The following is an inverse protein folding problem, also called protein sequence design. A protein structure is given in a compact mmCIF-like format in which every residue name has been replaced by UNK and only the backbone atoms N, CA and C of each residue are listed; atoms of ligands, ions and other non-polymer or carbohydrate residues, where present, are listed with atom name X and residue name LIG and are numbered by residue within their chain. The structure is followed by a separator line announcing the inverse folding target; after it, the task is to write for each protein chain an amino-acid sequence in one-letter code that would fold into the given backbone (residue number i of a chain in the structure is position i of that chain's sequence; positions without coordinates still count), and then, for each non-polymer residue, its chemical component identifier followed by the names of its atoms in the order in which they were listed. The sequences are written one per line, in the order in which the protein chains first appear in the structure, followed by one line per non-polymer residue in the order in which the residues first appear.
data_IF_043757312198
#
_entry.id   IF_043757312198
#
_cell.length_a   1.000
_cell.length_b   1.000
_cell.length_c   1.000
_cell.angle_alpha   90.00
_cell.angle_beta   90.00
_cell.angle_gamma   90.00
#
_symmetry.space_group_name_H-M   'P 1'
#
loop_
_entity.id
_entity.type
_entity.pdbx_description
1 polymer ?
#
# COMPACT_ATOMS: atom_id res chain seq x y z
N UNK A 1 3.64 5.29 -31.25
CA UNK A 1 3.80 7.19 -30.65
C UNK A 1 4.58 7.27 -29.90
N UNK A 2 5.69 8.20 -29.93
CA UNK A 2 6.62 8.80 -28.41
C UNK A 2 6.43 8.86 -27.66
N UNK A 3 7.61 8.49 -26.03
CA UNK A 3 7.19 8.47 -25.02
C UNK A 3 7.40 10.12 -24.85
N UNK A 4 6.72 10.26 -23.98
CA UNK A 4 6.63 11.51 -23.46
C UNK A 4 8.04 12.25 -23.08
N UNK A 5 8.20 14.02 -23.24
CA UNK A 5 9.56 14.12 -23.27
C UNK A 5 9.30 14.21 -21.76
N UNK A 6 10.80 13.93 -20.92
CA UNK A 6 11.43 14.57 -19.92
C UNK A 6 11.15 15.73 -19.51
N UNK A 7 10.18 15.41 -18.22
CA UNK A 7 9.88 16.97 -17.24
C UNK A 7 10.94 17.67 -17.15
N UNK A 8 11.30 18.94 -17.64
CA UNK A 8 12.95 19.73 -16.83
C UNK A 8 12.49 20.26 -15.82
N UNK A 9 14.05 20.29 -15.15
CA UNK A 9 13.90 20.67 -14.17
C UNK A 9 13.45 22.53 -13.85
N UNK A 10 12.68 22.64 -12.67
CA UNK A 10 12.22 24.47 -12.25
C UNK A 10 13.68 25.05 -12.05
N UNK A 11 13.14 26.27 -12.44
CA UNK A 11 14.64 27.05 -11.62
C UNK A 11 14.99 26.81 -10.47
N UNK A 12 16.15 26.92 -9.69
CA UNK A 12 16.60 26.28 -8.86
C UNK A 12 17.13 27.50 -7.50
N UNK A 13 16.38 27.33 -6.59
CA UNK A 13 16.81 27.61 -4.85
C UNK A 13 16.82 27.07 -4.08
N UNK A 14 17.62 25.56 -4.52
CA UNK A 14 17.66 24.92 -3.29
C UNK A 14 17.97 25.22 -1.91
N UNK A 15 18.57 26.30 -1.13
CA UNK A 15 18.28 26.59 -0.12
C UNK A 15 16.56 27.48 0.66
N UNK A 16 16.02 27.53 -0.77
CA UNK A 16 14.51 27.57 -0.31
C UNK A 16 13.76 26.35 -0.09
N UNK A 17 13.74 26.00 -1.55
CA UNK A 17 13.47 24.53 -1.54
C UNK A 17 13.27 23.83 -0.54
N UNK A 18 14.37 23.74 0.40
CA UNK A 18 14.93 23.14 2.21
C UNK A 18 14.55 23.92 3.08
N UNK A 19 13.85 25.10 2.78
CA UNK A 19 13.74 25.91 3.90
C UNK A 19 12.58 25.42 5.03
N UNK A 20 11.83 24.90 4.40
CA UNK A 20 10.82 24.56 5.12
C UNK A 20 10.34 22.93 4.57
N UNK A 21 9.19 21.75 4.65
CA UNK A 21 8.84 20.80 4.33
C UNK A 21 8.06 21.55 3.57
N UNK A 22 6.85 22.35 3.64
CA UNK A 22 5.73 22.68 2.62
C UNK A 22 6.58 23.40 1.50
N UNK A 23 7.64 23.80 1.48
CA UNK A 23 8.80 24.18 0.42
C UNK A 23 9.60 23.48 -0.45
N UNK A 24 9.37 22.25 0.35
CA UNK A 24 10.02 21.25 -0.36
C UNK A 24 8.97 19.99 -0.99
N UNK A 25 7.77 20.33 -0.27
CA UNK A 25 6.52 19.58 -0.89
C UNK A 25 6.50 20.08 -2.18
N UNK A 26 6.22 21.37 -2.52
CA UNK A 26 6.16 22.30 -3.44
C UNK A 26 6.93 21.97 -4.43
N UNK A 27 8.25 21.97 -4.22
CA UNK A 27 9.52 21.62 -4.94
C UNK A 27 9.43 20.57 -5.62
N UNK A 28 9.11 19.30 -5.08
CA UNK A 28 9.43 18.04 -5.37
C UNK A 28 7.64 17.25 -6.46
N UNK A 29 6.50 18.45 -5.90
CA UNK A 29 5.48 17.71 -6.63
C UNK A 29 5.13 17.83 -7.99
N UNK A 30 5.63 18.72 -8.80
CA UNK A 30 5.54 18.23 -10.26
C UNK A 30 6.07 17.13 -11.12
N UNK A 31 7.45 16.80 -10.18
CA UNK A 31 7.88 15.52 -10.35
C UNK A 31 6.91 14.32 -10.06
N UNK A 32 6.37 14.54 -8.69
CA UNK A 32 5.24 13.51 -8.19
C UNK A 32 4.35 12.93 -9.52
N UNK A 33 3.94 14.34 -9.60
CA UNK A 33 2.13 14.97 -10.25
C UNK A 33 2.68 14.04 -12.08
N UNK A 34 3.66 14.80 -12.25
CA UNK A 34 4.75 14.03 -13.50
C UNK A 34 4.47 12.66 -14.21
N UNK A 35 5.07 11.72 -12.83
CA UNK A 35 5.08 9.95 -12.92
C UNK A 35 3.95 9.44 -12.61
N UNK A 36 3.08 9.75 -11.80
CA UNK A 36 1.75 9.34 -11.21
C UNK A 36 1.06 9.66 -12.56
N UNK A 37 0.78 11.02 -12.97
CA UNK A 37 -0.26 11.64 -13.76
C UNK A 37 -0.11 11.32 -15.45
N UNK A 38 0.90 11.54 -15.92
CA UNK A 38 1.29 11.82 -17.46
C UNK A 38 1.21 10.46 -17.90
N UNK A 39 0.23 10.53 -19.00
CA UNK A 39 -0.13 9.15 -19.68
C UNK A 39 1.51 8.31 -20.38
N UNK A 40 1.16 6.85 -20.12
CA UNK A 40 2.34 5.81 -20.43
C UNK A 40 1.34 4.71 -21.05
N UNK A 41 2.29 4.44 -22.33
CA UNK A 41 1.73 2.87 -23.03
C UNK A 41 1.42 1.91 -22.39
N UNK A 42 2.81 1.68 -20.94
CA UNK A 42 2.93 1.01 -20.30
C UNK A 42 2.69 0.95 -19.08
N UNK A 43 1.81 -0.31 -18.25
CA UNK A 43 1.66 0.29 -16.80
C UNK A 43 2.88 -0.28 -16.13
N UNK A 44 3.86 -0.74 -16.46
CA UNK A 44 5.06 -1.17 -15.64
C UNK A 44 5.85 -0.30 -15.77
N UNK A 45 5.97 0.99 -16.68
CA UNK A 45 7.10 2.17 -16.92
C UNK A 45 6.40 3.23 -15.99
N UNK A 46 7.54 3.84 -15.51
CA UNK A 46 6.97 5.61 -15.41
C UNK A 46 7.70 6.84 -15.92
N UNK A 47 6.73 7.79 -16.24
CA UNK A 47 7.27 8.78 -17.33
C UNK A 47 8.55 9.15 -16.51
N UNK A 48 9.68 9.55 -17.50
CA UNK A 48 10.80 9.86 -16.62
C UNK A 48 11.04 11.37 -16.50
N UNK A 49 11.69 11.34 -15.37
CA UNK A 49 11.82 12.93 -15.11
C UNK A 49 13.54 13.21 -15.69
N UNK A 50 13.97 14.69 -15.66
CA UNK A 50 14.88 14.94 -16.03
C UNK A 50 16.10 14.88 -14.72
N UNK A 51 17.07 13.90 -14.89
CA UNK A 51 17.90 13.27 -14.02
C UNK A 51 18.80 14.81 -13.23
N UNK A 52 18.99 15.50 -13.50
CA UNK A 52 19.49 17.14 -12.89
C UNK A 52 18.61 17.19 -11.68
N UNK A 53 16.97 17.06 -12.34
CA UNK A 53 15.77 17.06 -11.56
C UNK A 53 15.94 16.46 -10.25
N UNK A 54 15.94 15.15 -10.48
CA UNK A 54 15.67 13.80 -9.71
C UNK A 54 17.19 14.20 -9.19
N UNK A 55 18.50 14.64 -8.91
CA UNK A 55 19.39 14.77 -8.22
C UNK A 55 19.10 16.06 -6.90
N UNK A 56 18.60 17.41 -7.38
CA UNK A 56 18.24 18.24 -6.81
C UNK A 56 17.13 18.22 -6.02
N UNK A 57 15.81 17.02 -6.29
CA UNK A 57 14.99 16.92 -5.00
C UNK A 57 15.82 15.78 -4.13
N UNK A 58 16.93 15.18 -4.60
CA UNK A 58 17.47 13.87 -3.57
C UNK A 58 18.18 15.13 -2.65
N UNK A 59 18.98 16.31 -3.13
CA UNK A 59 19.63 17.08 -2.74
C UNK A 59 19.02 18.19 -1.49
N UNK A 60 17.80 18.05 -2.09
CA UNK A 60 16.79 19.21 -1.53
C UNK A 60 16.71 18.38 -0.05
N UNK A 61 15.88 17.21 -0.25
CA UNK A 61 15.46 16.25 0.73
C UNK A 61 16.80 15.74 1.97
N UNK A 62 17.65 15.58 1.20
CA UNK A 62 19.28 15.48 2.27
C UNK A 62 19.55 17.04 3.19
N UNK A 63 19.26 17.94 2.44
CA UNK A 63 19.35 19.39 3.28
C UNK A 63 18.45 19.53 3.71
N UNK A 64 16.79 19.37 4.11
CA UNK A 64 16.27 19.40 4.75
C UNK A 64 16.32 18.65 5.40
N UNK A 65 16.22 17.88 6.24
CA UNK A 65 16.30 16.42 6.95
C UNK A 65 17.64 16.36 7.46
N UNK A 66 19.06 16.79 7.33
CA UNK A 66 20.00 17.28 7.86
C UNK A 66 20.25 18.82 8.52
N UNK A 67 19.58 19.88 8.01
CA UNK A 67 19.64 21.01 8.81
C UNK A 67 18.20 21.26 9.74
N UNK A 68 17.26 20.46 9.60
CA UNK A 68 15.99 20.63 10.45
C UNK A 68 15.98 19.86 11.84
N UNK A 69 15.59 20.63 12.61
CA UNK A 69 15.27 19.97 13.59
C UNK A 69 14.22 19.28 14.04
N UNK A 70 14.02 18.29 13.84
CA UNK A 70 13.13 17.03 13.90
C UNK A 70 11.51 18.13 13.74
N UNK A 71 11.32 17.91 12.04
CA UNK A 71 9.40 18.26 12.01
C UNK A 71 8.66 17.84 13.18
N UNK A 72 8.22 18.32 12.95
CA UNK A 72 6.64 18.08 14.09
C UNK A 72 5.54 17.45 12.88
N UNK A 73 4.99 16.25 13.46
CA UNK A 73 4.66 14.36 13.08
C UNK A 73 3.26 14.55 12.53
N UNK A 74 3.40 16.11 11.39
CA UNK A 74 1.53 15.88 10.85
C UNK A 74 1.80 15.84 9.28
N UNK A 75 2.97 15.81 8.95
CA UNK A 75 3.11 16.36 7.42
C UNK A 75 4.06 15.50 6.32
N UNK A 76 4.30 13.74 6.69
CA UNK A 76 4.07 12.88 5.62
C UNK A 76 3.18 12.37 5.44
N UNK A 77 2.05 12.77 5.62
CA UNK A 77 0.61 12.24 5.16
C UNK A 77 0.07 13.32 3.76
N UNK A 78 1.34 13.92 3.45
CA UNK A 78 0.58 15.39 2.60
C UNK A 78 1.11 14.55 0.89
N UNK A 79 1.85 13.38 1.15
CA UNK A 79 1.90 12.53 0.09
C UNK A 79 0.56 12.32 -1.08
N UNK A 80 0.85 13.54 -2.26
CA UNK A 80 -0.45 13.74 -3.45
C UNK A 80 -1.09 12.42 -3.24
N UNK A 81 -2.48 12.49 -2.99
CA UNK A 81 -3.08 10.74 -3.39
C UNK A 81 -3.89 11.20 -4.66
N UNK A 82 -3.18 10.76 -5.59
CA UNK A 82 -3.85 10.19 -6.73
C UNK A 82 -4.93 9.26 -6.76
N UNK A 83 -5.24 8.35 -5.91
CA UNK A 83 -5.76 7.28 -5.83
C UNK A 83 -7.21 8.13 -5.34
N UNK A 84 -7.62 8.93 -5.00
CA UNK A 84 -9.23 9.92 -5.28
C UNK A 84 -9.57 9.83 -6.95
N UNK A 85 -8.26 10.46 -7.66
CA UNK A 85 -8.41 10.72 -9.19
C UNK A 85 -8.66 8.89 -9.90
N UNK A 86 -8.03 8.04 -9.53
CA UNK A 86 -8.50 6.84 -9.92
C UNK A 86 -9.74 6.19 -9.45
N UNK A 87 -10.07 6.34 -8.06
CA UNK A 87 -11.86 5.93 -7.68
C UNK A 87 -12.68 6.63 -8.65
N UNK A 88 -12.37 8.12 -8.25
CA UNK A 88 -13.01 8.88 -9.72
C UNK A 88 -13.42 8.30 -10.97
N UNK A 89 -12.63 7.70 -11.64
CA UNK A 89 -12.13 7.19 -13.05
C UNK A 89 -12.92 6.18 -13.40
N UNK A 90 -13.50 5.31 -11.97
CA UNK A 90 -13.31 4.41 -11.93
C UNK A 90 -14.71 4.01 -12.84
N UNK A 91 -15.26 2.99 -13.53
CA UNK A 91 -16.36 2.87 -14.56
C UNK A 91 -17.51 2.31 -13.46
N UNK A 92 -18.63 2.20 -13.80
CA UNK A 92 -19.81 1.78 -12.68
C UNK A 92 -19.86 0.05 -13.25
N UNK A 93 -19.78 -0.06 -14.64
CA UNK A 93 -19.44 -1.65 -14.83
C UNK A 93 -18.28 -2.45 -14.36
N UNK A 94 -19.45 -3.66 -13.97
CA UNK A 94 -18.08 -4.71 -12.86
C UNK A 94 -17.52 -5.19 -13.72
N UNK A 95 -17.64 -5.59 -14.70
CA UNK A 95 -16.83 -6.42 -15.85
C UNK A 95 -15.81 -5.60 -16.35
N UNK A 96 -15.90 -4.25 -16.44
CA UNK A 96 -14.75 -2.93 -16.87
C UNK A 96 -14.21 -2.80 -15.82
N UNK A 97 -14.41 -2.80 -14.63
CA UNK A 97 -13.81 -2.54 -13.32
C UNK A 97 -12.75 -2.88 -13.03
N UNK A 98 -12.70 -4.00 -13.18
CA UNK A 98 -11.25 -5.47 -12.77
C UNK A 98 -10.11 -4.33 -14.09
N UNK A 99 -10.83 -4.50 -15.13
CA UNK A 99 -10.40 -4.65 -16.38
C UNK A 99 -9.62 -2.81 -16.01
N UNK A 100 -10.38 -2.18 -15.48
CA UNK A 100 -10.13 -0.66 -15.04
C UNK A 100 -8.73 -0.85 -14.29
N UNK A 101 -8.95 -1.36 -12.85
CA UNK A 101 -8.11 -1.65 -11.85
C UNK A 101 -7.03 -1.94 -11.68
N UNK A 102 -6.99 -2.60 -12.14
CA UNK A 102 -5.45 -4.34 -12.26
C UNK A 102 -4.61 -3.10 -12.93
N UNK A 103 -4.56 -2.71 -14.36
CA UNK A 103 -3.73 -1.34 -15.16
C UNK A 103 -3.39 -0.31 -14.22
N UNK A 104 -4.35 0.17 -13.23
CA UNK A 104 -4.45 1.27 -12.85
C UNK A 104 -3.62 1.19 -11.60
N UNK A 105 -3.74 0.27 -10.77
CA UNK A 105 -3.33 0.07 -9.80
C UNK A 105 -1.27 -0.52 -9.68
N UNK A 106 -1.33 -1.17 -11.13
CA UNK A 106 0.28 -1.89 -11.55
C UNK A 106 0.56 -0.32 -11.71
N UNK A 107 0.05 0.24 -12.52
CA UNK A 107 0.14 1.94 -13.04
C UNK A 107 1.30 2.76 -11.30
N UNK A 108 -0.15 2.72 -10.41
CA UNK A 108 0.30 3.37 -9.28
C UNK A 108 1.63 2.92 -8.22
N UNK A 109 1.33 1.87 -8.21
CA UNK A 109 2.33 1.02 -7.69
C UNK A 109 3.89 0.74 -7.95
N UNK A 110 4.17 0.90 -9.30
CA UNK A 110 4.91 1.14 -10.06
C UNK A 110 5.42 2.57 -9.56
N UNK A 111 4.66 3.73 -10.16
CA UNK A 111 4.90 4.90 -9.93
C UNK A 111 5.45 5.30 -8.61
N UNK A 112 5.01 4.50 -7.33
CA UNK A 112 4.94 4.51 -5.98
C UNK A 112 6.68 4.16 -5.70
N UNK A 113 6.62 3.02 -5.90
CA UNK A 113 7.99 2.44 -5.92
C UNK A 113 9.32 3.50 -6.19
N UNK A 114 9.28 3.91 -7.51
CA UNK A 114 10.49 5.10 -7.81
C UNK A 114 10.36 6.41 -7.18
N UNK A 115 8.68 6.60 -6.46
CA UNK A 115 8.59 7.65 -5.67
C UNK A 115 9.54 7.23 -3.97
N UNK A 116 9.31 6.03 -3.55
CA UNK A 116 10.05 5.25 -2.74
C UNK A 116 11.26 5.47 -2.67
N UNK A 117 11.82 4.86 -3.71
CA UNK A 117 13.85 5.45 -4.31
C UNK A 117 14.00 6.69 -3.70
N UNK A 118 13.44 7.65 -4.78
CA UNK A 118 13.83 9.16 -4.37
C UNK A 118 13.66 10.18 -3.13
N UNK A 119 12.41 9.40 -2.74
CA UNK A 119 11.81 10.36 -1.41
C UNK A 119 12.33 8.97 -0.45
N UNK A 120 13.91 8.14 -0.51
CA UNK A 120 14.41 7.07 0.35
C UNK A 120 15.14 7.78 2.09
N UNK A 121 15.58 9.21 2.10
CA UNK A 121 15.53 10.06 2.85
C UNK A 121 14.70 10.25 4.29
N UNK A 122 13.39 10.88 3.48
CA UNK A 122 12.32 10.32 4.55
C UNK A 122 12.19 9.23 5.09
N UNK A 123 12.32 8.10 4.77
CA UNK A 123 12.24 6.52 5.11
C UNK A 123 13.41 6.86 6.51
N UNK A 124 14.51 7.10 5.94
CA UNK A 124 15.55 6.96 6.66
C UNK A 124 15.96 7.84 8.06
N UNK A 125 14.84 9.09 8.02
CA UNK A 125 15.30 9.84 8.83
C UNK A 125 13.84 10.41 9.95
N UNK A 126 13.03 10.01 9.09
CA UNK A 126 11.71 10.16 10.18
C UNK A 126 10.97 8.95 10.13
N UNK A 127 10.81 7.71 9.07
CA UNK A 127 10.17 6.54 9.30
C UNK A 127 11.16 5.42 10.26
N UNK A 128 11.87 6.19 10.45
CA UNK A 128 12.87 5.16 11.20
C UNK A 128 12.93 5.46 12.44
N UNK A 129 12.64 6.51 12.70
CA UNK A 129 12.74 7.76 13.86
C UNK A 129 11.96 7.19 14.34
N UNK A 130 10.31 7.26 13.74
CA UNK A 130 8.91 7.61 14.44
C UNK A 130 8.62 5.32 14.86
N UNK A 131 9.21 4.69 13.94
CA UNK A 131 9.56 3.04 14.59
C UNK A 131 10.19 3.16 15.57
N UNK A 132 11.31 3.53 15.80
CA UNK A 132 12.03 3.29 17.05
C UNK A 132 11.52 3.59 18.00
N UNK A 133 10.73 4.69 17.92
CA UNK A 133 9.42 5.83 18.81
C UNK A 133 8.18 4.72 18.98
N UNK A 134 8.31 3.50 18.47
CA UNK A 134 7.10 2.67 18.89
C UNK A 134 5.65 3.31 17.81
N UNK A 135 5.78 4.05 16.99
CA UNK A 135 4.62 4.42 16.23
C UNK A 135 4.76 3.85 14.63
N UNK A 136 5.01 2.63 14.79
CA UNK A 136 5.04 1.71 13.59
C UNK A 136 4.18 1.12 13.15
N UNK A 137 3.82 0.02 12.47
CA UNK A 137 2.55 -0.88 11.65
C UNK A 137 2.11 -1.38 13.20
N UNK A 138 2.82 -2.09 14.13
CA UNK A 138 2.84 -2.47 15.51
C UNK A 138 3.21 -1.53 16.32
N UNK A 139 2.69 -1.02 16.60
CA UNK A 139 2.55 -0.05 18.06
C UNK A 139 2.38 -0.33 19.05
N UNK A 140 2.78 0.36 20.33
CA UNK A 140 3.11 0.39 21.79
C UNK A 140 1.05 0.02 22.23
N UNK A 141 0.62 0.86 21.63
CA UNK A 141 -1.12 -0.01 21.84
C UNK A 141 -1.51 -1.14 22.17
N UNK A 142 -0.99 -2.06 21.08
CA UNK A 142 -1.31 -3.19 20.63
C UNK A 142 -0.88 -4.05 22.04
N UNK A 143 -0.23 -3.84 23.17
CA UNK A 143 0.56 -4.83 23.71
C UNK A 143 -0.67 -4.35 25.07
N UNK A 144 -0.93 -5.43 25.83
CA UNK A 144 -1.68 -5.71 26.80
C UNK A 144 -1.37 -4.93 28.02
N UNK A 145 -2.26 -3.66 29.10
CA UNK A 145 -1.94 -2.73 29.64
C UNK A 145 -1.22 -3.95 31.08
N UNK A 146 -1.94 -5.25 31.02
CA UNK A 146 -1.54 -6.03 32.40
C UNK A 146 0.08 -5.73 32.09
N UNK A 147 0.92 -5.88 31.01
CA UNK A 147 2.21 -5.78 30.66
C UNK A 147 2.99 -4.66 30.81
N UNK A 148 2.27 -3.65 30.07
CA UNK A 148 2.86 -2.14 30.35
C UNK A 148 2.92 -1.99 31.75
N UNK A 149 2.37 -1.99 33.22
CA UNK A 149 2.10 -2.15 34.43
C UNK A 149 2.98 -2.69 35.01
N UNK A 150 3.57 -4.17 34.27
CA UNK A 150 4.72 -5.17 35.09
C UNK A 150 6.01 -4.45 34.82
N UNK A 151 6.57 -3.75 33.75
CA UNK A 151 7.34 -3.33 32.60
C UNK A 151 8.30 -2.41 33.64
N UNK A 152 7.76 -1.39 34.14
CA UNK A 152 8.95 -0.79 35.54
C UNK A 152 10.00 -0.35 34.85
N UNK A 153 11.04 -0.27 35.20
CA UNK A 153 12.25 -0.45 34.43
C UNK A 153 13.04 -1.09 33.47
N UNK A 154 12.19 -2.10 33.20
CA UNK A 154 12.70 -3.04 32.13
C UNK A 154 11.79 -3.09 31.12
N UNK A 155 10.62 -2.60 30.79
CA UNK A 155 10.06 -2.20 29.54
C UNK A 155 10.39 -2.59 28.41
N UNK A 156 11.38 -2.02 28.30
CA UNK A 156 12.19 -2.03 27.11
C UNK A 156 12.16 -4.04 26.41
N UNK A 157 12.52 -4.97 27.75
CA UNK A 157 12.79 -6.31 27.41
C UNK A 157 11.35 -7.14 27.24
N UNK A 158 10.26 -6.46 28.31
CA UNK A 158 9.08 -7.16 28.18
C UNK A 158 8.44 -6.97 26.96
N UNK A 159 8.32 -5.51 26.52
CA UNK A 159 7.83 -5.45 25.23
C UNK A 159 8.43 -5.97 23.87
N UNK A 160 9.95 -6.38 24.07
CA UNK A 160 10.96 -6.79 22.39
C UNK A 160 10.55 -8.10 22.75
N UNK A 161 9.79 -9.31 23.92
CA UNK A 161 9.67 -10.29 23.82
C UNK A 161 7.97 -10.12 23.25
N UNK A 162 7.16 -9.37 23.76
CA UNK A 162 5.63 -9.65 23.28
C UNK A 162 5.52 -9.02 21.95
N UNK A 163 6.20 -8.33 21.66
CA UNK A 163 6.29 -7.79 20.17
C UNK A 163 6.72 -8.29 19.08
N UNK A 164 8.01 -9.57 19.85
CA UNK A 164 8.40 -10.62 18.47
C UNK A 164 7.41 -11.47 18.59
N UNK A 165 6.58 -12.30 19.46
CA UNK A 165 5.31 -13.11 19.28
C UNK A 165 4.22 -12.37 18.46
N UNK A 166 3.87 -10.97 18.51
CA UNK A 166 2.41 -10.34 17.83
C UNK A 166 3.19 -10.07 16.51
N UNK A 167 4.46 -9.68 16.55
CA UNK A 167 4.64 -9.77 15.00
C UNK A 167 4.75 -10.84 14.30
N UNK A 168 5.43 -12.25 14.74
CA UNK A 168 5.04 -13.50 14.08
C UNK A 168 3.77 -13.81 13.94
N UNK A 169 2.60 -13.48 14.69
CA UNK A 169 1.19 -14.00 14.76
C UNK A 169 1.16 -12.79 13.48
N UNK A 170 1.38 -11.85 13.22
CA UNK A 170 0.59 -11.07 12.28
C UNK A 170 1.29 -11.18 10.76
N UNK A 171 2.56 -11.67 10.77
CA UNK A 171 3.21 -12.05 9.72
C UNK A 171 2.52 -13.31 8.99
N UNK A 172 2.29 -14.35 10.17
CA UNK A 172 1.60 -15.69 9.62
C UNK A 172 0.32 -15.39 8.98
N UNK A 173 -0.57 -14.48 9.01
CA UNK A 173 -1.59 -13.99 8.10
C UNK A 173 -1.56 -13.63 6.93
N UNK A 174 -0.26 -13.10 6.69
CA UNK A 174 0.23 -12.71 5.68
C UNK A 174 0.87 -13.56 4.97
N UNK A 175 0.90 -15.24 5.47
CA UNK A 175 1.43 -16.10 4.77
C UNK A 175 2.83 -16.35 4.88
N UNK A 176 3.75 -15.89 6.04
CA UNK A 176 4.94 -15.76 6.13
C UNK A 176 5.09 -17.10 7.12
N UNK A 177 6.51 -17.98 7.26
CA UNK A 177 6.23 -18.87 8.17
C UNK A 177 7.82 -18.68 8.94
N UNK A 178 7.95 -19.39 9.86
CA UNK A 178 9.50 -19.18 10.65
C UNK A 178 10.63 -20.20 9.45
N UNK A 179 11.43 -19.51 8.67
CA UNK A 179 12.19 -20.31 7.92
C UNK A 179 12.21 -20.41 6.18
N UNK A 180 11.01 -18.97 6.35
CA UNK A 180 10.88 -18.66 4.73
C UNK A 180 12.05 -17.78 4.40
N UNK A 181 12.30 -17.57 2.97
CA UNK A 181 13.17 -16.30 2.38
C UNK A 181 13.01 -14.85 3.07
N UNK A 182 14.02 -14.58 2.86
CA UNK A 182 13.98 -13.06 3.68
C UNK A 182 12.81 -12.25 2.66
N UNK A 183 12.80 -12.76 1.42
CA UNK A 183 11.99 -11.79 0.33
C UNK A 183 10.61 -12.13 0.80
N UNK A 184 10.29 -13.53 1.20
CA UNK A 184 8.66 -13.66 1.77
C UNK A 184 8.78 -12.50 2.78
N UNK A 185 9.66 -13.05 4.14
CA UNK A 185 8.95 -11.79 5.04
C UNK A 185 9.23 -10.10 4.78
N UNK A 186 9.77 -10.02 4.21
CA UNK A 186 9.95 -8.27 3.63
C UNK A 186 8.28 -8.54 2.82
N UNK A 187 8.09 -9.36 1.84
CA UNK A 187 6.57 -8.79 1.24
C UNK A 187 5.59 -9.28 2.67
N UNK A 188 5.60 -10.11 3.19
CA UNK A 188 4.60 -10.13 4.62
C UNK A 188 4.48 -8.53 5.43
N UNK A 189 5.67 -8.39 5.58
CA UNK A 189 5.64 -7.03 6.07
C UNK A 189 5.06 -5.81 5.45
N UNK A 190 5.34 -5.70 4.24
CA UNK A 190 4.85 -4.94 3.66
C UNK A 190 3.35 -4.94 3.36
N UNK A 191 2.84 -6.03 3.38
CA UNK A 191 1.49 -6.42 3.61
C UNK A 191 0.96 -5.38 4.53
N UNK A 192 1.49 -6.69 5.92
CA UNK A 192 1.20 -5.91 7.82
C UNK A 192 1.16 -4.66 7.23
N UNK A 193 2.07 -3.73 7.12
CA UNK A 193 2.22 -2.49 6.60
C UNK A 193 1.23 -1.67 6.51
N UNK A 194 0.81 -1.66 5.30
CA UNK A 194 0.08 -1.58 4.00
C UNK A 194 -1.90 -1.71 4.65
N UNK A 195 -1.64 -2.82 5.31
CA UNK A 195 -2.94 -3.28 6.65
C UNK A 195 -3.17 -2.39 7.64
N UNK A 196 -2.21 -2.10 7.76
CA UNK A 196 -2.10 -0.92 9.58
C UNK A 196 -3.30 -0.02 9.55
N UNK A 197 -3.23 0.95 10.62
CA UNK A 197 -4.10 2.10 10.67
C UNK A 197 -3.36 3.35 10.23
N UNK A 198 -4.47 4.21 9.70
CA UNK A 198 -3.75 5.51 9.27
C UNK A 198 -2.85 6.42 10.27
N UNK A 199 -2.89 6.26 11.47
CA UNK A 199 -2.44 7.40 12.83
C UNK A 199 -1.02 6.18 12.72
N UNK A 200 -0.67 4.90 11.80
CA UNK A 200 0.96 4.33 11.98
C UNK A 200 1.61 4.89 10.99
N UNK A 201 3.10 4.92 11.41
CA UNK A 201 3.92 5.45 10.51
C UNK A 201 4.73 4.12 9.87
N UNK A 202 4.33 4.48 8.84
CA UNK A 202 4.78 3.04 7.91
C UNK A 202 5.49 3.59 6.80
N UNK A 203 6.95 2.70 6.05
CA UNK A 203 7.75 2.91 5.02
C UNK A 203 6.81 3.36 3.87
N UNK A 204 7.43 4.46 2.89
CA UNK A 204 6.44 5.31 1.93
C UNK A 204 5.31 4.15 0.81
N UNK A 205 6.07 3.40 0.40
CA UNK A 205 5.83 2.27 -0.24
C UNK A 205 4.43 1.39 0.08
N UNK A 206 4.53 0.97 1.59
CA UNK A 206 3.73 0.45 2.01
C UNK A 206 2.59 1.78 2.48
N UNK A 207 2.89 2.85 2.78
CA UNK A 207 2.12 4.13 2.76
C UNK A 207 1.09 4.15 1.45
N UNK A 208 1.64 3.70 0.75
CA UNK A 208 1.27 4.22 -1.06
C UNK A 208 0.36 2.65 -1.22
N UNK A 209 0.36 2.02 -0.82
CA UNK A 209 -0.41 0.37 -1.04
C UNK A 209 -1.48 0.80 0.32
N UNK A 210 -1.31 1.22 1.49
CA UNK A 210 -2.39 1.82 2.44
C UNK A 210 -3.26 2.94 1.99
N UNK A 211 -2.58 3.68 1.00
CA UNK A 211 -3.63 5.08 0.92
C UNK A 211 -4.56 4.30 -0.36
N UNK A 212 -3.69 3.50 -1.48
CA UNK A 212 -4.79 2.74 -2.46
C UNK A 212 -5.89 2.21 -1.86
N UNK A 213 -5.91 1.15 -0.92
CA UNK A 213 -6.76 0.12 0.14
C UNK A 213 -8.04 1.40 0.47
N UNK A 214 -7.75 2.62 1.11
CA UNK A 214 -8.43 3.28 1.70
C UNK A 214 -9.05 3.92 0.74
N UNK A 215 -8.73 4.56 -0.01
CA UNK A 215 -9.66 6.07 -0.36
C UNK A 215 -9.85 5.17 -2.43
N UNK A 216 -9.45 3.66 -2.82
CA UNK A 216 -9.55 3.62 -3.82
C UNK A 216 -10.81 2.22 -3.38
N UNK A 217 -9.89 0.88 -2.76
CA UNK A 217 -10.18 -0.50 -2.28
C UNK A 217 -11.80 -0.10 -1.80
N UNK A 218 -11.45 -0.09 -0.12
CA UNK A 218 -12.44 0.15 0.63
C UNK A 218 -14.14 0.82 -0.13
N UNK A 219 -13.57 2.23 -0.29
CA UNK A 219 -14.99 2.52 -0.80
C UNK A 219 -15.73 1.70 -1.94
N UNK A 220 -14.81 1.28 -2.78
CA UNK A 220 -15.06 0.12 -4.12
C UNK A 220 -15.99 -1.49 -3.32
N UNK A 221 -15.70 -1.68 -2.09
CA UNK A 221 -16.13 -2.54 -1.49
C UNK A 221 -17.15 -2.38 -0.87
N UNK A 222 -17.07 -1.17 -0.10
CA UNK A 222 -18.34 -1.09 0.81
C UNK A 222 -19.81 -0.74 0.03
N UNK A 223 -20.96 -1.55 0.33
CA UNK A 223 -22.52 -1.51 -0.24
C UNK A 223 -22.67 -0.18 -0.51
N UNK A 224 -23.19 0.65 -1.16
CA UNK A 224 -23.47 1.34 -1.15
C UNK A 224 -25.34 1.26 -0.67
N UNK A 225 -25.65 1.91 0.18
CA UNK A 225 -27.13 2.00 0.59
C UNK A 225 -27.42 1.39 1.17
N UNK A 226 -26.84 0.81 2.49
CA UNK A 226 -27.98 0.53 3.54
C UNK A 226 -28.85 1.04 4.32
N UNK A 227 -30.13 1.43 3.64
CA UNK A 227 -31.18 2.03 4.10
C UNK A 227 -31.74 0.73 4.72
N UNK A 228 -32.22 1.02 6.43
CA UNK A 228 -32.58 -0.22 7.20
C UNK A 228 -33.28 -0.73 6.72
N UNK A 229 -33.46 -2.04 6.83
CA UNK A 229 -34.97 -2.97 6.56
C UNK A 229 -34.21 -4.06 5.50
N UNK A 230 -34.07 -5.03 5.30
CA UNK A 230 -35.00 -6.46 5.52
C UNK A 230 -33.79 -7.66 5.12
N UNK A 231 -34.76 -8.82 5.46
CA UNK A 231 -33.78 -10.23 5.92
C UNK A 231 -32.51 -10.49 4.91
N UNK A 232 -31.68 -11.16 4.99
CA UNK A 232 -31.18 -12.14 5.10
C UNK A 232 -31.43 -12.72 4.04
N UNK A 233 -30.45 -13.08 2.42
CA UNK A 233 -29.83 -13.97 1.67
C UNK A 233 -29.13 -13.11 0.35
N UNK A 234 -27.78 -13.73 0.79
CA UNK A 234 -26.41 -13.04 0.15
C UNK A 234 -26.31 -11.64 0.84
N UNK A 235 -25.13 -11.36 1.48
CA UNK A 235 -24.70 -9.98 1.88
C UNK A 235 -24.63 -9.28 0.44
N UNK A 236 -24.97 -8.35 -0.26
CA UNK A 236 -24.86 -7.15 -1.43
C UNK A 236 -23.46 -6.89 -0.88
N UNK A 237 -22.06 -7.52 -1.48
CA UNK A 237 -21.16 -7.32 -1.62
C UNK A 237 -21.04 -5.78 -2.41
N UNK A 238 -19.41 -5.04 -1.92
CA UNK A 238 -19.58 -3.62 -2.64
C UNK A 238 -19.22 -4.07 -4.54
N UNK A 239 -19.42 -2.96 -5.33
CA UNK A 239 -19.26 -2.68 -7.07
C UNK A 239 -17.98 -4.02 -6.86
N UNK A 240 -17.15 -3.88 -6.44
CA UNK A 240 -15.90 -4.69 -6.73
C UNK A 240 -15.78 -6.30 -6.16
N UNK A 241 -17.09 -6.41 -5.12
CA UNK A 241 -16.76 -7.82 -4.50
C UNK A 241 -18.04 -8.44 -5.76
N UNK A 242 -18.64 -7.73 -6.51
CA UNK A 242 -19.78 -8.24 -7.49
C UNK A 242 -19.26 -8.56 -8.55
N UNK A 243 -18.20 -7.64 -9.14
CA UNK A 243 -17.38 -7.56 -10.10
C UNK A 243 -16.31 -8.93 -10.49
N UNK A 244 -16.21 -9.24 -8.89
CA UNK A 244 -15.08 -10.39 -8.75
C UNK A 244 -16.08 -11.35 -8.70
N UNK A 245 -17.36 -11.56 -8.29
CA UNK A 245 -18.24 -12.87 -7.98
C UNK A 245 -18.45 -13.07 -9.69
N UNK A 246 -18.96 -12.13 -10.61
CA UNK A 246 -18.84 -12.37 -11.57
C UNK A 246 -17.91 -12.51 -12.88
N UNK A 247 -16.59 -12.40 -12.21
CA UNK A 247 -15.12 -12.95 -12.79
C UNK A 247 -15.10 -14.19 -13.43
N UNK A 248 -15.27 -14.84 -11.37
CA UNK A 248 -15.20 -16.51 -11.67
C UNK A 248 -16.46 -16.87 -11.50
N UNK A 249 -17.46 -16.34 -11.77
CA UNK A 249 -18.71 -17.65 -12.21
C UNK A 249 -18.87 -17.15 -13.62
N UNK A 250 -18.29 -16.45 -14.57
CA UNK A 250 -18.60 -16.51 -16.00
C UNK A 250 -17.84 -18.09 -16.77
N UNK A 251 -18.74 -18.74 -17.16
CA UNK A 251 -18.52 -20.34 -17.73
C UNK A 251 -18.37 -19.89 -19.12
N UNK A 252 -17.57 -18.64 -19.73
CA UNK A 252 -17.45 -18.55 -20.96
C UNK A 252 -16.31 -19.18 -21.22
N UNK A 253 -15.85 -20.47 -22.33
CA UNK A 253 -14.62 -21.14 -22.96
C UNK A 253 -13.67 -20.24 -23.00
N UNK A 254 -13.75 -19.22 -23.87
CA UNK A 254 -13.50 -18.41 -24.62
C UNK A 254 -12.98 -17.46 -23.13
N UNK A 255 -11.66 -16.99 -22.79
CA UNK A 255 -10.79 -16.44 -21.81
C UNK A 255 -10.61 -16.52 -20.57
N UNK A 256 -10.64 -18.11 -20.67
CA UNK A 256 -10.18 -18.74 -19.02
C UNK A 256 -9.12 -18.34 -18.81
N UNK A 257 -8.00 -18.78 -19.49
CA UNK A 257 -6.27 -18.23 -19.25
C UNK A 257 -6.51 -16.89 -18.97
N UNK A 258 -7.03 -15.72 -19.56
CA UNK A 258 -7.32 -14.46 -18.75
C UNK A 258 -7.41 -14.18 -17.75
N UNK A 259 -8.96 -15.22 -17.23
CA UNK A 259 -9.70 -14.91 -16.05
C UNK A 259 -8.92 -15.43 -15.48
N UNK A 260 -8.44 -15.89 -15.08
CA UNK A 260 -7.02 -17.03 -14.04
C UNK A 260 -6.23 -15.53 -13.79
N UNK A 261 -5.50 -15.28 -14.57
CA UNK A 261 -4.37 -14.57 -14.68
C UNK A 261 -4.91 -12.91 -14.32
N UNK A 262 -6.32 -13.04 -14.59
CA UNK A 262 -6.94 -11.46 -13.49
C UNK A 262 -7.27 -12.18 -12.46
N UNK A 263 -7.68 -12.75 -11.80
CA UNK A 263 -7.84 -13.31 -10.62
C UNK A 263 -7.10 -13.33 -9.40
N UNK A 264 -5.76 -14.02 -9.87
CA UNK A 264 -4.35 -14.21 -9.67
C UNK A 264 -4.09 -12.83 -9.37
N UNK A 265 -4.09 -11.82 -9.91
CA UNK A 265 -3.39 -10.45 -10.17
C UNK A 265 -4.80 -9.40 -9.31
N UNK A 266 -5.60 -9.26 -9.11
CA UNK A 266 -6.58 -9.23 -8.19
C UNK A 266 -6.35 -9.55 -7.03
N UNK A 267 -6.52 -10.87 -6.66
CA UNK A 267 -5.67 -11.31 -5.33
C UNK A 267 -4.35 -10.88 -4.85
N UNK A 268 -3.40 -10.56 -5.79
CA UNK A 268 -1.97 -9.93 -5.37
C UNK A 268 -1.98 -8.72 -4.96
N UNK A 269 -3.09 -7.74 -5.79
CA UNK A 269 -3.36 -6.54 -5.78
C UNK A 269 -3.68 -6.23 -4.18
N UNK A 270 -4.90 -7.22 -3.81
CA UNK A 270 -5.61 -6.65 -2.94
C UNK A 270 -4.84 -7.31 -1.35
N UNK A 271 -4.12 -8.50 -1.42
CA UNK A 271 -3.00 -8.47 -0.37
C UNK A 271 -1.87 -7.56 -0.11
N UNK A 272 -1.51 -7.11 -1.38
CA UNK A 272 -0.45 -6.01 -1.62
C UNK A 272 -0.83 -4.75 -0.65
N UNK A 273 -2.28 -4.17 -1.25
CA UNK A 273 -2.90 -3.44 -0.13
C UNK A 273 -3.29 -3.51 1.40
N UNK A 274 -3.01 -4.88 1.52
CA UNK A 274 -3.06 -4.88 3.60
C UNK A 274 -4.91 -5.23 3.51
N UNK A 275 -5.87 -5.79 2.23
CA UNK A 275 -7.10 -6.42 2.15
C UNK A 275 -6.88 -7.51 3.50
N UNK A 276 -7.58 -7.83 4.57
CA UNK A 276 -7.34 -8.43 5.53
C UNK A 276 -7.50 -9.66 4.95
N UNK A 277 -7.28 -10.89 5.22
CA UNK A 277 -7.70 -12.61 4.51
C UNK A 277 -8.73 -12.93 5.04
N UNK A 278 -9.10 -12.51 6.09
CA UNK A 278 -10.87 -12.57 6.98
C UNK A 278 -11.99 -12.47 5.93
N UNK A 279 -11.26 -11.18 4.96
CA UNK A 279 -12.08 -10.59 4.15
C UNK A 279 -13.16 -11.24 3.20
N UNK A 280 -14.58 -11.64 2.84
CA UNK A 280 -15.06 -12.28 2.14
C UNK A 280 -14.35 -12.11 0.69
N UNK A 281 -14.03 -10.93 -0.04
CA UNK A 281 -14.00 -10.88 -1.44
C UNK A 281 -12.45 -11.61 -1.29
N UNK A 282 -11.51 -11.73 -0.53
CA UNK A 282 -10.17 -12.22 -0.42
C UNK A 282 -10.25 -13.90 -0.13
N UNK A 283 -11.34 -14.43 0.59
CA UNK A 283 -11.30 -15.42 1.18
C UNK A 283 -11.98 -15.98 -0.34
N UNK A 284 -13.11 -15.25 -0.66
CA UNK A 284 -13.79 -16.38 -2.37
C UNK A 284 -12.32 -16.36 -3.15
N UNK A 285 -11.53 -15.50 -3.45
CA UNK A 285 -9.85 -15.86 -4.52
C UNK A 285 -9.36 -16.55 -3.81
N UNK A 286 -8.84 -17.00 -2.48
CA UNK A 286 -8.46 -17.87 -1.85
C UNK A 286 -8.35 -19.14 -1.89
N UNK A 287 -10.24 -19.42 -2.14
CA UNK A 287 -10.53 -20.70 -1.92
C UNK A 287 -10.56 -21.28 -3.05
N UNK A 288 -10.56 -20.65 -4.28
CA UNK A 288 -10.31 -21.32 -5.49
C UNK A 288 -8.79 -21.39 -6.09
N UNK A 289 -7.77 -21.09 -5.27
CA UNK A 289 -6.58 -21.14 -5.30
C UNK A 289 -5.66 -19.90 -5.88
N UNK A 290 -6.13 -18.73 -5.97
CA UNK A 290 -5.53 -17.81 -7.16
C UNK A 290 -4.50 -17.22 -5.97
N UNK A 291 -4.67 -17.13 -4.42
CA UNK A 291 -3.61 -16.20 -4.16
C UNK A 291 -2.23 -16.86 -3.66
N UNK A 292 -2.25 -17.98 -4.75
CA UNK A 292 -0.56 -18.84 -4.66
C UNK A 292 -0.46 -19.10 -3.08
N UNK A 293 -0.91 -18.53 -2.00
CA UNK A 293 -0.84 -19.27 -0.71
C UNK A 293 -1.27 -20.90 -1.17
N UNK A 294 0.13 -21.91 -1.20
CA UNK A 294 -0.13 -23.67 -1.19
C UNK A 294 -1.03 -23.45 0.14
N UNK A 295 -2.06 -24.33 0.02
CA UNK A 295 -2.97 -24.67 0.47
C UNK A 295 -2.24 -25.60 1.54
N UNK A 296 -1.35 -25.40 2.28
CA UNK A 296 -0.61 -26.08 3.51
C UNK A 296 -1.54 -26.37 4.73
N UNK A 297 -2.44 -27.22 4.45
CA UNK A 297 -3.50 -28.30 5.46
C UNK A 297 -3.83 -29.09 4.66
N UNK A 298 -3.53 -29.78 3.70
CA UNK A 298 -4.00 -31.25 3.79
C UNK A 298 -3.27 -32.05 4.57
N UNK A 299 -4.24 -32.63 5.98
CA UNK A 299 -3.40 -33.38 7.35
C UNK A 299 -3.00 -34.36 6.54
N UNK A 300 -1.46 -34.46 6.98
CA UNK A 300 -1.36 -35.60 6.38
C UNK A 300 -1.63 -36.94 7.42
N UNK A 301 -2.73 -37.54 7.11
CA UNK A 301 -3.12 -38.74 7.72
C UNK A 301 -2.04 -39.43 8.41
N UNK A 302 -2.15 -39.93 9.77
CA UNK A 302 -1.01 -40.58 10.91
C UNK A 302 -1.51 -41.96 10.49
#
# INVERSE_FOLDING_TARGET
MSSPLPMPAPPTNLAEASASLQALWDYTQPALDHMLRSPTNDPTEVPAIDASYYIWISTALYNYWTCSRRPASSSYETVPSVAQELLLGAPQDAHALIRYILPTYTRYATGTAVLHRMLNYTNRFYVKAELDNGYGWLGWREIPSQDQNKAGTKWREVVKANFAELRTTELKKWGWEEGDPEEVLAQAEACAEAASELDRTVPLASLAHRRFRTEVLEPLLKVSGAGAGTKQSQEPEGRLGDAVAELLESTTSDGLEERAQLAQDMARMLRMCGIQPDHPVRKRLDRDGYTGAVAHHAPTAT
#
